data_IF_458381442338
#
_entry.id   IF_458381442338
#
_cell.length_a   1.000
_cell.length_b   1.000
_cell.length_c   1.000
_cell.angle_alpha   90.00
_cell.angle_beta   90.00
_cell.angle_gamma   90.00
#
_symmetry.space_group_name_H-M   'P 1'
#
loop_
_entity.id
_entity.type
_entity.pdbx_description
1 polymer ?
#
# COMPACT_ATOMS: atom_id res chain seq x y z
N UNK A 1 4.81 -6.17 8.04
CA UNK A 1 3.19 -5.35 8.82
C UNK A 1 2.39 -6.13 8.57
N UNK A 2 1.51 -5.90 9.61
CA UNK A 2 -0.12 -6.74 9.40
C UNK A 2 -0.51 -6.14 8.81
N UNK A 3 -1.70 -6.65 8.17
CA UNK A 3 -2.84 -6.31 6.98
C UNK A 3 -3.88 -6.90 7.82
N UNK A 4 -4.87 -5.92 8.55
CA UNK A 4 -5.71 -6.48 9.45
C UNK A 4 -7.47 -6.21 8.25
N UNK A 5 -8.09 -7.10 7.77
CA UNK A 5 -9.26 -6.91 6.92
C UNK A 5 -10.46 -6.63 8.16
N UNK A 6 -11.63 -6.30 7.85
CA UNK A 6 -12.79 -6.09 8.15
C UNK A 6 -13.89 -7.34 8.25
N UNK A 7 -13.43 -8.51 7.88
CA UNK A 7 -13.80 -9.79 8.70
C UNK A 7 -12.86 -10.40 9.52
N UNK A 8 -12.18 -9.72 9.99
CA UNK A 8 -10.90 -10.23 11.37
C UNK A 8 -10.06 -10.92 11.26
N UNK A 9 -9.94 -11.28 9.79
CA UNK A 9 -8.48 -11.70 9.49
C UNK A 9 -7.11 -10.78 9.56
N UNK A 10 -6.38 -11.35 9.79
CA UNK A 10 -5.18 -10.53 9.74
C UNK A 10 -3.84 -11.37 8.65
N UNK A 11 -3.07 -10.84 8.09
CA UNK A 11 -1.92 -11.41 7.26
C UNK A 11 -0.75 -10.60 7.57
N UNK A 12 0.51 -11.33 7.33
CA UNK A 12 1.17 -10.53 7.00
C UNK A 12 1.35 -10.16 5.90
N UNK A 13 2.37 -8.64 5.68
CA UNK A 13 2.69 -8.66 4.09
C UNK A 13 3.73 -7.95 4.58
N UNK A 14 5.01 -7.82 3.62
CA UNK A 14 6.18 -7.09 3.55
C UNK A 14 6.04 -5.82 2.92
N UNK A 15 6.50 -4.93 3.46
CA UNK A 15 6.41 -3.64 2.78
C UNK A 15 7.70 -3.57 2.09
N UNK A 16 7.10 -3.32 0.55
CA UNK A 16 8.01 -3.30 -0.22
C UNK A 16 9.48 -1.86 -0.63
N UNK A 17 7.74 -1.29 -0.47
CA UNK A 17 8.26 0.64 -0.34
C UNK A 17 7.12 1.59 -0.09
N UNK A 18 7.32 2.50 0.53
CA UNK A 18 6.43 3.61 0.14
C UNK A 18 6.68 4.93 -0.73
N UNK A 19 6.49 5.74 -1.58
CA UNK A 19 6.15 6.48 -1.86
C UNK A 19 5.26 7.76 -1.74
N UNK A 20 5.40 8.78 -2.35
CA UNK A 20 4.42 9.65 -2.76
C UNK A 20 3.88 10.25 -3.83
N UNK A 21 2.86 10.15 -4.25
CA UNK A 21 2.14 10.58 -5.32
C UNK A 21 1.03 11.43 -5.35
N UNK A 22 1.00 12.24 -6.32
CA UNK A 22 -0.09 13.27 -6.47
C UNK A 22 -0.42 13.88 -4.77
N UNK A 23 0.59 14.60 -3.87
CA UNK A 23 0.03 15.01 -3.06
C UNK A 23 -0.14 13.86 -1.87
N UNK A 24 -0.21 12.60 -2.01
CA UNK A 24 -0.88 11.87 -0.99
C UNK A 24 0.57 10.55 -1.09
N UNK A 25 0.58 9.95 0.21
CA UNK A 25 1.49 8.77 0.33
C UNK A 25 0.67 7.38 0.19
N UNK A 26 1.23 7.13 -0.53
CA UNK A 26 1.30 5.22 -0.87
C UNK A 26 2.32 4.06 -0.68
N UNK A 27 1.69 2.76 0.11
CA UNK A 27 2.57 2.09 0.65
C UNK A 27 2.67 0.71 -0.87
N UNK A 28 3.15 0.26 -1.25
CA UNK A 28 3.21 -1.18 -1.63
C UNK A 28 3.84 -2.10 -0.79
N UNK A 29 2.73 -3.46 -0.91
CA UNK A 29 3.14 -4.25 -0.06
C UNK A 29 2.90 -5.61 -0.56
N UNK A 30 3.54 -6.58 -0.11
CA UNK A 30 2.96 -8.15 -0.72
C UNK A 30 3.24 -9.14 0.37
N UNK A 31 1.67 -9.99 0.25
CA UNK A 31 1.44 -11.40 1.14
C UNK A 31 2.53 -12.00 1.08
N UNK A 32 2.85 -12.46 3.02
CA UNK A 32 3.79 -13.37 3.34
C UNK A 32 3.08 -14.88 2.72
N UNK A 33 3.84 -14.99 1.06
CA UNK A 33 3.62 -15.94 0.75
C UNK A 33 3.50 -15.84 -0.87
N UNK A 34 3.01 -15.01 -1.13
CA UNK A 34 2.80 -14.76 -2.76
C UNK A 34 3.53 -13.34 -3.20
N UNK A 35 4.82 -13.20 -2.99
CA UNK A 35 5.28 -12.04 -3.89
C UNK A 35 4.34 -11.21 -5.45
N UNK A 36 4.22 -12.59 -5.97
CA UNK A 36 3.12 -11.74 -6.85
C UNK A 36 2.42 -11.46 -7.12
N UNK A 37 1.55 -11.48 -5.96
CA UNK A 37 0.88 -10.35 -5.65
C UNK A 37 1.13 -9.14 -5.05
N UNK A 38 0.83 -8.02 -5.46
CA UNK A 38 1.58 -6.67 -5.48
C UNK A 38 0.15 -6.10 -4.96
N UNK A 39 -0.34 -4.99 -3.70
CA UNK A 39 -1.02 -4.21 -2.82
C UNK A 39 -0.76 -3.12 -2.99
N UNK A 40 -1.92 -2.73 -3.51
CA UNK A 40 -0.84 -0.78 -3.14
C UNK A 40 -2.59 -0.20 -2.37
N UNK A 41 -1.81 0.45 -1.38
CA UNK A 41 -2.77 1.27 -0.15
C UNK A 41 -2.21 2.74 -0.36
N UNK A 42 -3.14 3.58 0.27
CA UNK A 42 -2.88 5.13 0.46
C UNK A 42 -2.08 4.42 2.61
N UNK A 43 -1.29 5.14 2.07
CA UNK A 43 -0.58 5.31 3.42
C UNK A 43 -0.84 7.06 4.10
N UNK A 44 -1.25 6.97 5.25
CA UNK A 44 -1.59 7.97 6.12
C UNK A 44 -1.01 7.61 7.46
N UNK A 45 -0.03 8.99 7.52
CA UNK A 45 1.04 8.81 8.93
C UNK A 45 0.38 10.44 10.12
N UNK A 46 -0.17 9.70 10.90
CA UNK A 46 -0.91 10.61 12.26
C UNK A 46 0.67 11.26 12.99
N UNK A 47 -0.15 12.17 13.19
CA UNK A 47 0.86 12.62 14.37
C UNK A 47 1.21 12.13 15.94
N UNK A 48 0.48 11.36 15.94
CA UNK A 48 0.45 10.79 17.37
C UNK A 48 1.49 9.12 16.97
N UNK A 49 1.91 9.27 15.98
CA UNK A 49 2.82 7.93 15.51
C UNK A 49 2.17 6.73 15.15
N UNK A 50 0.89 6.84 14.99
CA UNK A 50 -0.08 5.85 13.95
C UNK A 50 0.02 6.41 12.76
N UNK A 51 -0.55 4.84 12.03
CA UNK A 51 -0.58 5.21 10.58
C UNK A 51 -1.91 4.32 10.27
N UNK A 52 -2.02 4.85 9.45
CA UNK A 52 -3.72 4.55 8.65
C UNK A 52 -3.66 3.95 7.23
N UNK A 53 -4.04 3.10 6.48
CA UNK A 53 -3.59 2.63 5.09
C UNK A 53 -5.38 2.24 5.08
N UNK A 54 -5.90 2.68 3.89
CA UNK A 54 -6.80 3.49 3.29
C UNK A 54 -6.62 2.62 1.81
N UNK A 55 -8.00 2.10 1.63
CA UNK A 55 -7.93 1.21 0.15
C UNK A 55 -7.90 2.10 -1.01
N UNK A 56 -7.14 2.10 -2.31
CA UNK A 56 -7.94 2.99 -3.09
C UNK A 56 -8.80 2.46 -3.88
N UNK A 57 -10.11 3.38 -4.19
CA UNK A 57 -11.29 2.79 -4.52
C UNK A 57 -11.43 3.21 -5.48
N UNK A 58 -10.55 4.06 -6.37
CA UNK A 58 -10.81 4.30 -7.82
C UNK A 58 -9.38 3.92 -8.63
N UNK A 59 -10.07 2.80 -9.39
CA UNK A 59 -9.11 1.81 -10.05
C UNK A 59 -7.75 2.86 -11.14
N UNK A 60 -8.30 4.20 -11.78
CA UNK A 60 -7.37 5.00 -12.40
C UNK A 60 -6.22 5.70 -11.40
N UNK A 61 -6.67 6.21 -9.93
CA UNK A 61 -5.36 6.60 -9.17
C UNK A 61 -4.51 5.38 -8.79
N UNK A 62 -5.44 3.62 -8.97
CA UNK A 62 -4.39 2.67 -8.85
C UNK A 62 -3.54 2.22 -10.28
N UNK A 63 -4.35 2.50 -10.73
CA UNK A 63 -3.03 2.55 -12.15
C UNK A 63 -2.30 3.18 -12.50
N UNK A 64 -2.24 4.68 -12.16
CA UNK A 64 -1.82 5.51 -11.84
C UNK A 64 -0.49 5.70 -10.80
N UNK A 65 -0.57 5.25 -9.49
CA UNK A 65 0.30 4.46 -8.60
C UNK A 65 1.16 3.65 -8.87
N UNK A 66 0.14 2.54 -9.46
CA UNK A 66 1.18 1.15 -9.72
C UNK A 66 2.20 1.13 -11.07
N UNK A 67 1.90 2.39 -11.66
CA UNK A 67 2.75 2.98 -12.94
C UNK A 67 3.98 3.52 -11.98
N UNK A 68 3.51 4.50 -11.08
CA UNK A 68 5.01 5.24 -10.32
C UNK A 68 5.54 4.63 -9.75
N UNK A 69 5.16 3.59 -8.70
CA UNK A 69 5.85 2.51 -8.12
C UNK A 69 6.52 2.01 -9.01
N UNK A 70 6.20 1.19 -10.54
CA UNK A 70 7.11 0.63 -11.28
C UNK A 70 8.58 1.78 -12.18
N UNK A 71 7.82 2.72 -11.74
CA UNK A 71 9.08 3.33 -12.61
C UNK A 71 10.01 4.15 -11.64
N UNK A 72 9.85 4.09 -10.30
CA UNK A 72 10.89 4.01 -9.20
C UNK A 72 10.94 3.09 -8.99
N UNK A 73 11.45 1.82 -9.32
CA UNK A 73 11.60 0.31 -9.26
C UNK A 73 12.37 0.03 -10.49
N UNK A 74 12.59 0.47 -11.53
CA UNK A 74 13.32 0.37 -12.44
C UNK A 74 14.70 1.17 -12.40
#
# INVERSE_FOLDING_TARGET
MTLEYDDGTSEKCDVLGIFPYDGREYIALAPEGDQKSLYLYGYVEHDDGTNDIVPIEDDTEFDAVAAEYQSLME
#
